data_IF_363772428898
#
_entry.id   IF_363772428898
#
_cell.length_a   1.000
_cell.length_b   1.000
_cell.length_c   1.000
_cell.angle_alpha   90.00
_cell.angle_beta   90.00
_cell.angle_gamma   90.00
#
_symmetry.space_group_name_H-M   'P 1'
#
loop_
_entity.id
_entity.type
_entity.pdbx_description
1 polymer ?
#
# COMPACT_ATOMS: atom_id res chain seq x y z
N UNK A 1 -12.96 15.29 -16.67
CA UNK A 1 -13.82 14.54 -15.61
C UNK A 1 -13.05 14.60 -14.16
N UNK A 2 -14.27 15.23 -13.35
CA UNK A 2 -13.73 14.99 -11.76
C UNK A 2 -13.38 14.01 -11.18
N UNK A 3 -12.22 13.48 -10.98
CA UNK A 3 -11.50 12.92 -9.99
C UNK A 3 -11.76 13.14 -8.67
N UNK A 4 -13.24 12.05 -8.18
CA UNK A 4 -13.97 12.16 -7.46
C UNK A 4 -12.33 11.53 -5.87
N UNK A 5 -11.68 12.44 -5.64
CA UNK A 5 -10.31 12.27 -4.62
C UNK A 5 -10.93 10.96 -3.51
N UNK A 6 -10.86 10.07 -3.41
CA UNK A 6 -11.66 9.23 -1.96
C UNK A 6 -11.11 9.72 -1.07
N UNK A 7 -10.15 10.39 -0.91
CA UNK A 7 -9.61 10.82 0.24
C UNK A 7 -9.43 12.26 -0.14
N UNK A 8 -9.60 13.18 0.53
CA UNK A 8 -9.31 15.00 0.75
C UNK A 8 -8.25 15.37 1.24
N UNK A 9 -6.51 14.96 0.62
CA UNK A 9 -5.37 15.02 1.51
C UNK A 9 -4.69 16.42 1.34
N UNK A 10 -4.96 17.44 2.19
CA UNK A 10 -4.61 18.55 1.72
C UNK A 10 -2.76 18.78 2.05
N UNK A 11 -2.09 19.78 1.14
CA UNK A 11 -0.47 19.75 0.93
C UNK A 11 0.15 19.54 2.12
N UNK A 12 -0.15 19.97 3.46
CA UNK A 12 0.35 20.23 4.45
C UNK A 12 -0.03 19.20 6.29
N UNK A 13 -1.16 18.55 5.46
CA UNK A 13 -1.86 17.02 6.07
C UNK A 13 -0.50 16.16 6.32
N UNK A 14 -0.77 15.81 7.87
CA UNK A 14 0.34 14.28 8.42
C UNK A 14 -0.56 13.46 7.86
N UNK A 15 0.14 12.31 7.66
CA UNK A 15 -0.86 10.75 7.85
C UNK A 15 -1.04 10.72 8.78
N UNK A 16 -1.89 10.22 9.28
CA UNK A 16 -2.41 9.29 10.62
C UNK A 16 -3.31 8.48 10.56
N UNK A 17 -3.03 7.04 11.09
CA UNK A 17 -3.44 5.58 10.56
C UNK A 17 -5.05 5.99 11.32
N UNK A 18 -5.27 6.00 11.85
CA UNK A 18 -6.52 6.65 13.25
C UNK A 18 -7.88 7.24 12.26
N UNK A 19 -7.41 8.14 11.13
CA UNK A 19 -8.25 9.20 10.49
C UNK A 19 -8.31 8.08 9.00
N UNK A 20 -7.68 6.64 8.77
CA UNK A 20 -8.37 5.58 7.50
C UNK A 20 -8.39 4.31 7.96
N UNK A 21 -9.39 4.02 8.91
CA UNK A 21 -9.65 3.00 9.09
C UNK A 21 -9.50 1.44 8.08
N UNK A 22 -9.87 1.77 7.00
CA UNK A 22 -10.03 1.04 6.01
C UNK A 22 -8.91 1.16 5.19
N UNK A 23 -7.77 2.04 5.65
CA UNK A 23 -6.34 1.59 5.07
C UNK A 23 -5.82 0.84 5.79
N UNK A 24 -6.09 0.75 6.88
CA UNK A 24 -5.43 -0.13 7.91
C UNK A 24 -6.06 -1.31 8.02
N UNK A 25 -7.12 -2.05 7.52
CA UNK A 25 -8.09 -2.87 7.79
C UNK A 25 -7.74 -3.62 6.34
N UNK A 26 -6.94 -3.02 5.27
CA UNK A 26 -6.92 -3.66 3.98
C UNK A 26 -5.26 -4.25 3.99
N UNK A 27 -4.18 -3.33 4.74
CA UNK A 27 -2.71 -3.16 5.50
C UNK A 27 -2.94 -4.34 5.75
N UNK A 28 -3.41 -4.71 7.45
CA UNK A 28 -3.75 -6.15 7.90
C UNK A 28 -4.09 -7.58 7.12
N UNK A 29 -4.89 -7.04 6.45
CA UNK A 29 -5.21 -8.60 5.30
C UNK A 29 -4.34 -8.95 4.78
N UNK A 30 -3.60 -7.41 3.55
CA UNK A 30 -2.44 -8.02 2.85
C UNK A 30 -1.26 -8.49 4.15
N UNK A 31 -0.95 -7.74 5.16
CA UNK A 31 0.00 -8.41 5.72
C UNK A 31 -0.20 -10.12 6.65
N UNK A 32 -1.50 -10.47 6.50
CA UNK A 32 -1.83 -11.79 6.86
C UNK A 32 -1.91 -12.89 5.96
N UNK A 33 -2.20 -12.27 4.53
CA UNK A 33 -2.45 -13.47 3.30
C UNK A 33 -0.56 -13.16 3.05
N UNK A 34 0.32 -12.29 3.37
CA UNK A 34 1.68 -12.37 3.47
C UNK A 34 2.78 -12.53 4.01
N UNK A 35 2.40 -12.80 5.47
CA UNK A 35 2.78 -13.71 6.46
C UNK A 35 2.81 -15.08 6.34
N UNK A 36 2.37 -16.11 5.56
CA UNK A 36 2.70 -17.13 5.36
C UNK A 36 3.49 -17.23 3.91
N UNK A 37 3.94 -16.16 3.31
CA UNK A 37 4.89 -16.20 2.02
C UNK A 37 6.13 -15.97 2.57
N UNK A 38 6.93 -16.84 2.53
CA UNK A 38 8.51 -16.84 2.99
C UNK A 38 8.96 -15.37 1.69
N UNK A 39 8.47 -14.80 1.11
CA UNK A 39 8.73 -13.90 0.31
C UNK A 39 9.51 -12.66 0.96
N UNK A 40 10.69 -12.52 0.37
CA UNK A 40 11.90 -11.88 0.61
C UNK A 40 11.43 -10.10 0.14
N UNK A 41 11.96 -9.17 0.74
CA UNK A 41 11.73 -7.78 0.49
C UNK A 41 10.48 -7.49 -0.05
N UNK A 42 8.77 -8.63 0.07
CA UNK A 42 7.56 -8.43 0.19
C UNK A 42 6.90 -6.78 0.78
N UNK A 43 7.36 -6.25 1.19
CA UNK A 43 6.96 -4.69 1.86
C UNK A 43 7.41 -3.68 0.78
N UNK A 44 8.67 -3.89 0.18
CA UNK A 44 9.40 -2.87 -0.78
C UNK A 44 7.80 -2.95 -2.08
N UNK A 45 7.69 -4.48 -2.33
CA UNK A 45 7.43 -4.15 -3.69
C UNK A 45 5.64 -4.59 -3.65
N UNK A 46 5.55 -4.09 -2.50
CA UNK A 46 3.50 -3.75 -2.42
C UNK A 46 3.76 -2.67 -1.83
N UNK A 47 4.54 -1.88 -1.39
CA UNK A 47 4.65 -0.39 -1.39
C UNK A 47 4.39 0.34 -2.71
N UNK A 48 5.57 -0.19 -3.71
CA UNK A 48 5.85 0.10 -5.29
C UNK A 48 4.49 -0.28 -5.72
N UNK A 49 3.65 -1.38 -5.65
CA UNK A 49 2.45 -1.89 -5.90
C UNK A 49 1.33 -0.36 -6.06
N UNK A 50 1.51 -0.01 -4.36
CA UNK A 50 0.22 0.51 -4.13
C UNK A 50 0.39 1.99 -4.75
N UNK A 51 1.56 2.69 -4.76
CA UNK A 51 2.52 3.84 -4.88
C UNK A 51 1.79 3.60 -6.90
N UNK A 52 1.70 3.00 -7.53
CA UNK A 52 1.03 3.08 -8.66
C UNK A 52 2.51 3.32 -9.74
N UNK A 53 3.70 3.45 -9.17
CA UNK A 53 4.59 3.26 -10.15
C UNK A 53 4.71 1.76 -11.34
N UNK A 54 4.12 2.01 -12.60
CA UNK A 54 4.45 0.91 -13.80
C UNK A 54 5.37 0.65 -13.68
N UNK A 55 6.70 1.30 -13.57
CA UNK A 55 7.76 0.56 -13.22
C UNK A 55 8.33 -0.25 -12.37
N UNK A 56 7.79 -1.00 -11.47
CA UNK A 56 8.09 -2.11 -11.00
C UNK A 56 7.05 -3.24 -11.21
N UNK A 57 5.94 -3.19 -12.39
CA UNK A 57 5.25 -4.53 -12.35
C UNK A 57 6.39 -5.80 -12.86
N UNK A 58 7.23 -5.61 -13.49
CA UNK A 58 8.25 -6.64 -13.79
C UNK A 58 8.77 -7.20 -12.75
N UNK A 59 9.01 -6.17 -11.35
CA UNK A 59 9.80 -6.77 -10.57
C UNK A 59 8.73 -7.35 -9.29
N UNK A 60 7.24 -7.20 -9.41
CA UNK A 60 5.87 -8.43 -9.00
C UNK A 60 5.97 -9.54 -9.92
N UNK A 61 6.32 -9.68 -11.14
CA UNK A 61 6.29 -10.41 -12.61
C UNK A 61 7.21 -11.24 -11.83
N UNK A 62 8.63 -10.94 -11.80
CA UNK A 62 9.77 -11.64 -11.50
C UNK A 62 9.21 -12.43 -9.73
N UNK A 63 8.46 -12.41 -8.96
CA UNK A 63 7.90 -13.02 -8.31
C UNK A 63 6.82 -13.96 -8.18
N UNK A 64 6.47 -14.34 -8.78
CA UNK A 64 5.04 -15.04 -9.43
C UNK A 64 4.09 -15.30 -7.86
N UNK A 65 4.60 -15.92 -7.27
CA UNK A 65 3.62 -15.94 -5.85
C UNK A 65 2.77 -14.73 -5.83
N UNK A 66 3.69 -13.69 -5.36
CA UNK A 66 3.24 -11.99 -4.89
C UNK A 66 2.32 -11.61 -5.79
N UNK A 67 2.72 -11.76 -7.68
CA UNK A 67 1.97 -11.36 -8.34
C UNK A 67 0.61 -12.47 -8.80
N UNK A 68 0.50 -13.62 -8.00
CA UNK A 68 -0.59 -14.38 -7.84
C UNK A 68 -1.52 -14.13 -6.94
N UNK A 69 -1.00 -13.86 -6.09
CA UNK A 69 -1.53 -13.08 -4.45
C UNK A 69 -2.23 -12.01 -4.44
N UNK A 70 -2.23 -10.66 -5.55
CA UNK A 70 -2.37 -9.74 -5.99
C UNK A 70 -3.17 -9.58 -7.06
N UNK A 71 -2.81 -10.28 -7.74
CA UNK A 71 -4.19 -10.40 -9.21
C UNK A 71 -5.13 -11.53 -9.05
N UNK A 72 -5.25 -12.69 -8.24
CA UNK A 72 -6.53 -13.09 -7.41
C UNK A 72 -7.20 -12.47 -6.77
N UNK A 73 -6.86 -10.92 -6.25
CA UNK A 73 -7.99 -10.23 -5.79
C UNK A 73 -7.85 -10.39 -4.37
N UNK A 74 -7.20 -11.70 -3.72
CA UNK A 74 -7.26 -11.89 -2.29
C UNK A 74 -7.44 -11.29 -1.14
N UNK A 75 -6.81 -9.85 -1.54
CA UNK A 75 -7.28 -8.63 -0.60
C UNK A 75 -7.69 -7.55 -1.75
N UNK A 76 -8.26 -6.61 -1.09
CA UNK A 76 -8.57 -5.21 -1.69
C UNK A 76 -7.19 -4.65 -1.79
N UNK A 77 -6.99 -3.49 -2.06
CA UNK A 77 -6.08 -2.51 -1.77
C UNK A 77 -6.34 -0.92 -2.41
N UNK A 78 -7.71 -0.76 -2.69
CA UNK A 78 -8.38 0.02 -3.42
C UNK A 78 -8.43 1.19 -2.84
N UNK A 79 -8.70 1.26 -0.73
CA UNK A 79 -8.49 2.10 -0.21
C UNK A 79 -6.67 2.70 -0.35
N UNK A 80 -5.78 1.70 0.01
CA UNK A 80 -4.44 1.44 0.07
C UNK A 80 -3.94 2.54 -1.67
N UNK A 81 -4.53 2.25 -2.12
CA UNK A 81 -3.38 3.05 -3.65
C UNK A 81 -4.72 3.85 -4.01
N UNK A 82 -5.95 4.31 -3.78
CA UNK A 82 -6.22 5.50 -3.55
C UNK A 82 -5.74 6.68 -2.54
N UNK A 83 -5.42 6.60 -1.17
CA UNK A 83 -4.62 6.85 -0.15
C UNK A 83 -3.24 7.98 -1.40
N UNK A 84 -2.51 6.69 -2.34
CA UNK A 84 -1.30 7.35 -2.44
C UNK A 84 -1.74 8.09 -3.80
N UNK A 85 -2.62 7.65 -4.40
CA UNK A 85 -3.49 8.88 -5.65
C UNK A 85 -3.97 10.49 -5.23
N UNK A 86 -4.36 10.37 -3.76
CA UNK A 86 -5.35 11.44 -3.68
C UNK A 86 -3.78 12.37 -2.42
N UNK A 87 -2.69 11.47 -2.30
CA UNK A 87 -1.37 12.34 -1.18
C UNK A 87 -0.64 12.55 -2.32
N UNK A 88 -0.86 12.17 -3.82
CA UNK A 88 0.15 12.34 -5.16
C UNK A 88 0.91 14.15 -4.91
N UNK A 89 0.32 15.38 -4.14
CA UNK A 89 0.39 16.53 -4.43
C UNK A 89 1.19 16.67 -2.98
N UNK A 90 1.89 15.74 -2.10
CA UNK A 90 2.15 16.10 -0.21
C UNK A 90 2.87 14.77 -0.41
N UNK A 91 4.44 15.00 -0.23
CA UNK A 91 5.72 14.40 -0.29
C UNK A 91 5.63 13.92 0.97
N UNK A 92 5.48 14.84 2.15
CA UNK A 92 5.75 14.65 3.62
C UNK A 92 4.52 13.33 4.11
N UNK A 93 3.35 13.55 3.46
CA UNK A 93 2.29 12.51 3.79
C UNK A 93 2.78 11.41 2.92
N UNK A 94 3.32 11.37 1.88
CA UNK A 94 3.61 9.88 0.97
C UNK A 94 4.83 9.38 1.79
N UNK A 95 5.66 10.26 2.15
CA UNK A 95 6.75 9.66 3.36
C UNK A 95 6.19 9.27 4.09
N UNK A 96 5.36 9.86 4.97
CA UNK A 96 4.58 9.04 6.45
C UNK A 96 4.31 7.61 6.13
N UNK A 97 3.67 7.77 5.33
CA UNK A 97 2.62 6.18 4.97
C UNK A 97 3.62 5.37 4.15
N UNK A 98 4.42 5.92 3.69
CA UNK A 98 5.28 4.64 2.89
C UNK A 98 6.03 4.23 3.90
N UNK A 99 6.82 4.81 5.26
CA UNK A 99 7.18 4.68 6.28
C UNK A 99 5.98 3.32 7.15
N UNK A 100 4.70 4.07 7.47
CA UNK A 100 4.00 3.60 7.89
C UNK A 100 3.95 1.78 7.81
N UNK A 101 3.38 1.88 6.01
CA UNK A 101 3.34 0.63 5.34
C UNK A 101 4.64 -0.05 5.61
N UNK A 102 5.78 0.13 5.35
CA UNK A 102 7.03 -0.41 5.36
C UNK A 102 7.32 -1.16 7.39
N UNK A 103 7.15 -0.35 8.21
CA UNK A 103 6.76 -0.75 9.60
C UNK A 103 6.00 -2.12 9.74
N UNK A 104 4.91 -1.89 9.42
CA UNK A 104 3.92 -2.71 9.63
C UNK A 104 3.87 -4.18 8.63
N UNK A 105 4.08 -3.75 7.71
CA UNK A 105 4.56 -5.31 6.86
C UNK A 105 5.60 -5.96 7.15
N UNK A 106 6.81 -5.36 7.70
CA UNK A 106 8.11 -5.77 8.28
C UNK A 106 7.56 -5.94 9.84
N UNK A 107 6.83 -5.52 10.77
CA UNK A 107 6.82 -6.10 11.99
C UNK A 107 5.82 -7.37 12.15
N UNK A 108 6.84 -8.26 12.46
CA UNK A 108 6.11 -9.57 12.52
C UNK A 108 5.52 -10.11 13.67
N UNK A 109 4.90 -8.89 14.30
CA UNK A 109 4.45 -9.47 15.78
C UNK A 109 3.88 -8.11 16.37
N UNK A 110 2.31 -8.71 15.21
CA UNK A 110 1.14 -8.02 16.45
C UNK A 110 -0.28 -8.77 16.35
#
# INVERSE_FOLDING_TARGET
MFQYKKYLIGRSDSFDPFQFPNVVNELKLVKKNLASSGIAYKEDILISYFKKRSLEADRIVANPDLSSLINNSVFTTDHLKALFECSEGNIEFQNQYEKYLRKTLADSEL
#
